data_IF_321767485790
#
_entry.id   IF_321767485790
#
_cell.length_a   1.000
_cell.length_b   1.000
_cell.length_c   1.000
_cell.angle_alpha   90.00
_cell.angle_beta   90.00
_cell.angle_gamma   90.00
#
_symmetry.space_group_name_H-M   'P 1'
#
loop_
_entity.id
_entity.type
_entity.pdbx_description
1 polymer ?
#
# COMPACT_ATOMS: atom_id res chain seq x y z
N UNK A 1 8.54 -14.46 -31.07
CA UNK A 1 10.06 -15.15 -31.52
C UNK A 1 9.99 -15.97 -31.90
N UNK A 2 10.36 -16.52 -32.75
CA UNK A 2 10.62 -17.27 -33.88
C UNK A 2 10.72 -18.40 -32.96
N UNK A 3 12.25 -18.77 -32.33
CA UNK A 3 12.90 -19.68 -31.26
C UNK A 3 11.67 -20.58 -30.67
N UNK A 4 9.92 -19.92 -30.73
CA UNK A 4 8.73 -20.97 -29.53
C UNK A 4 8.05 -21.72 -30.79
N UNK A 5 8.30 -21.49 -32.08
CA UNK A 5 7.45 -21.95 -33.14
C UNK A 5 8.39 -23.67 -33.33
N UNK A 6 7.68 -24.97 -33.09
CA UNK A 6 8.20 -26.26 -33.05
C UNK A 6 8.59 -26.59 -34.21
N UNK A 7 9.72 -27.27 -34.49
CA UNK A 7 9.95 -27.46 -35.79
C UNK A 7 10.39 -29.12 -35.83
N UNK A 8 9.64 -29.55 -37.33
CA UNK A 8 10.24 -30.77 -37.31
C UNK A 8 11.14 -30.85 -38.96
N UNK A 9 12.48 -31.64 -38.79
CA UNK A 9 12.96 -31.40 -39.64
C UNK A 9 12.64 -32.91 -40.56
N UNK A 10 12.40 -33.14 -41.64
CA UNK A 10 11.79 -33.62 -42.73
C UNK A 10 13.88 -33.86 -43.71
N UNK A 11 14.46 -35.79 -43.21
CA UNK A 11 15.78 -35.65 -43.65
C UNK A 11 15.63 -36.57 -45.03
N UNK A 12 16.94 -37.03 -45.39
CA UNK A 12 16.55 -38.21 -46.32
C UNK A 12 17.96 -39.15 -45.56
N UNK A 13 19.11 -38.24 -44.87
CA UNK A 13 19.87 -39.41 -44.37
C UNK A 13 19.61 -39.37 -43.00
N UNK A 14 19.30 -40.70 -42.22
CA UNK A 14 19.24 -41.51 -41.01
C UNK A 14 20.25 -41.67 -40.51
N UNK A 15 21.50 -41.02 -40.72
CA UNK A 15 22.75 -41.37 -39.98
C UNK A 15 22.77 -40.80 -38.95
N UNK A 16 23.09 -41.22 -37.44
CA UNK A 16 23.49 -40.81 -36.11
C UNK A 16 24.20 -39.02 -36.51
N UNK A 17 25.07 -39.22 -36.97
CA UNK A 17 25.57 -37.55 -36.86
C UNK A 17 24.41 -36.46 -37.47
N UNK A 18 23.92 -37.06 -38.58
CA UNK A 18 23.09 -35.97 -39.16
C UNK A 18 21.66 -36.00 -38.01
N UNK A 19 21.30 -36.88 -37.23
CA UNK A 19 20.41 -36.82 -36.05
C UNK A 19 21.12 -35.61 -35.42
N UNK A 20 21.83 -36.28 -34.42
CA UNK A 20 22.70 -35.48 -33.91
C UNK A 20 22.84 -33.34 -33.99
N UNK A 21 22.82 -33.14 -35.51
CA UNK A 21 23.35 -32.33 -36.06
C UNK A 21 21.78 -30.88 -36.50
N UNK A 22 21.03 -32.31 -36.38
CA UNK A 22 19.31 -31.65 -36.44
C UNK A 22 18.37 -30.99 -35.14
N UNK A 23 19.10 -32.11 -34.18
CA UNK A 23 19.12 -31.84 -32.90
C UNK A 23 19.73 -30.44 -32.07
N UNK A 24 21.03 -30.26 -32.12
CA UNK A 24 21.74 -29.33 -31.56
C UNK A 24 21.50 -27.88 -33.03
N UNK A 25 21.11 -27.96 -34.17
CA UNK A 25 20.56 -26.84 -34.38
C UNK A 25 19.32 -26.06 -34.06
N UNK A 26 18.36 -27.01 -32.95
CA UNK A 26 17.60 -26.27 -32.01
C UNK A 26 15.77 -27.20 -32.61
N UNK A 27 15.82 -28.06 -33.77
CA UNK A 27 14.96 -28.62 -34.28
C UNK A 27 14.20 -29.50 -33.41
N UNK A 28 12.77 -29.44 -32.98
CA UNK A 28 12.44 -30.19 -31.26
C UNK A 28 11.95 -32.17 -31.71
N UNK A 29 12.49 -32.36 -33.21
CA UNK A 29 12.03 -33.62 -33.71
C UNK A 29 12.57 -33.31 -35.01
N UNK A 30 13.04 -34.85 -35.48
CA UNK A 30 13.40 -35.08 -37.14
C UNK A 30 12.92 -36.25 -37.44
N UNK A 31 12.73 -36.71 -38.74
CA UNK A 31 11.27 -37.57 -39.72
C UNK A 31 12.84 -38.36 -40.63
N UNK A 32 13.29 -39.43 -40.59
CA UNK A 32 13.78 -39.41 -42.04
C UNK A 32 12.82 -39.95 -42.46
N UNK A 33 13.11 -40.33 -44.39
CA UNK A 33 12.41 -40.45 -45.44
C UNK A 33 12.93 -41.97 -45.90
N UNK A 34 12.12 -42.77 -46.55
CA UNK A 34 10.69 -42.66 -46.48
C UNK A 34 9.95 -42.45 -45.16
N UNK A 35 9.41 -41.25 -44.91
CA UNK A 35 8.10 -41.41 -43.83
C UNK A 35 6.72 -42.17 -44.09
N UNK A 36 6.66 -42.93 -42.92
CA UNK A 36 5.19 -43.61 -42.64
C UNK A 36 4.00 -42.28 -42.05
N UNK A 37 3.03 -41.88 -42.68
CA UNK A 37 1.90 -40.82 -42.39
C UNK A 37 1.90 -41.52 -41.13
N UNK A 38 1.72 -42.14 -40.39
CA UNK A 38 1.42 -42.35 -38.84
C UNK A 38 2.26 -42.29 -38.43
N UNK A 39 3.39 -42.32 -38.26
CA UNK A 39 4.46 -41.95 -37.69
C UNK A 39 4.84 -40.53 -37.49
N UNK A 40 4.69 -39.81 -38.64
CA UNK A 40 4.12 -38.24 -39.00
C UNK A 40 3.66 -37.82 -37.94
N UNK A 41 1.86 -38.04 -37.85
CA UNK A 41 1.07 -37.66 -37.23
C UNK A 41 1.56 -38.20 -35.49
N UNK A 42 2.06 -39.37 -35.24
CA UNK A 42 2.45 -39.43 -33.74
C UNK A 42 3.47 -38.38 -33.26
N UNK A 43 4.71 -38.00 -34.26
CA UNK A 43 5.67 -36.88 -33.82
C UNK A 43 5.41 -35.69 -33.67
N UNK A 44 3.96 -35.75 -34.53
CA UNK A 44 3.68 -34.01 -34.38
C UNK A 44 2.62 -33.87 -33.14
N UNK A 45 2.14 -34.83 -33.36
CA UNK A 45 1.15 -34.87 -31.74
C UNK A 45 1.81 -34.87 -30.26
N UNK A 46 2.90 -35.42 -30.41
CA UNK A 46 4.11 -35.58 -29.22
C UNK A 46 4.98 -33.96 -28.97
N UNK A 47 5.02 -33.44 -30.01
CA UNK A 47 5.76 -31.96 -30.60
C UNK A 47 5.02 -31.06 -30.18
N UNK A 48 3.95 -31.25 -30.35
CA UNK A 48 2.56 -30.52 -29.86
C UNK A 48 2.08 -29.92 -28.45
N UNK A 49 2.35 -31.42 -27.90
CA UNK A 49 1.97 -31.74 -26.53
C UNK A 49 2.63 -30.82 -26.01
N UNK A 50 4.15 -31.37 -26.33
CA UNK A 50 5.39 -30.91 -25.54
C UNK A 50 5.68 -29.40 -25.58
N UNK A 51 5.11 -28.76 -26.77
CA UNK A 51 4.91 -27.18 -26.78
C UNK A 51 3.90 -26.40 -26.10
N UNK A 52 2.60 -27.45 -25.90
CA UNK A 52 1.56 -27.29 -24.86
C UNK A 52 2.20 -26.93 -23.14
N UNK A 53 2.41 -27.44 -22.76
CA UNK A 53 3.15 -27.82 -21.72
C UNK A 53 4.10 -27.06 -21.47
N UNK A 54 5.04 -26.67 -22.26
CA UNK A 54 5.85 -25.64 -21.64
C UNK A 54 5.05 -24.24 -22.20
N UNK A 55 4.26 -23.77 -22.98
CA UNK A 55 3.46 -22.47 -23.17
C UNK A 55 2.53 -22.44 -21.66
N UNK A 56 2.29 -23.41 -21.16
CA UNK A 56 1.45 -23.59 -19.91
C UNK A 56 2.09 -23.66 -19.00
N UNK A 57 3.18 -23.87 -18.52
CA UNK A 57 4.44 -23.62 -17.60
C UNK A 57 4.73 -21.95 -17.64
N UNK A 58 4.90 -21.64 -18.88
CA UNK A 58 5.31 -20.05 -18.88
C UNK A 58 4.14 -18.93 -18.44
N UNK A 59 3.20 -19.19 -18.69
CA UNK A 59 2.03 -18.71 -18.75
C UNK A 59 1.74 -18.72 -16.67
N UNK A 60 2.17 -19.72 -16.64
CA UNK A 60 1.37 -20.21 -15.24
C UNK A 60 2.89 -19.64 -14.47
N UNK A 61 4.07 -19.17 -14.91
CA UNK A 61 5.03 -18.55 -14.13
C UNK A 61 4.86 -17.24 -14.33
N UNK A 62 4.35 -16.86 -15.40
CA UNK A 62 3.88 -14.96 -15.61
C UNK A 62 2.69 -15.15 -14.42
N UNK A 63 1.71 -15.19 -14.40
CA UNK A 63 0.50 -15.51 -13.78
C UNK A 63 0.66 -15.40 -12.37
N UNK A 64 1.78 -16.48 -11.32
CA UNK A 64 2.52 -16.57 -10.29
C UNK A 64 3.28 -15.78 -9.29
N UNK A 65 3.90 -15.48 -10.65
CA UNK A 65 5.92 -14.80 -9.80
C UNK A 65 6.00 -13.08 -10.54
N UNK A 66 6.00 -12.74 -10.20
CA UNK A 66 6.79 -11.47 -10.40
C UNK A 66 7.68 -11.20 -10.68
N UNK A 67 8.15 -10.76 -12.38
CA UNK A 67 9.25 -10.91 -13.28
C UNK A 67 10.33 -10.68 -12.99
N UNK A 68 10.12 -9.54 -11.84
CA UNK A 68 11.51 -8.53 -11.48
C UNK A 68 12.30 -9.36 -10.26
N UNK A 69 10.97 -9.76 -9.59
CA UNK A 69 11.70 -10.24 -8.15
C UNK A 69 11.32 -11.29 -7.72
N UNK A 70 10.75 -11.92 -8.65
CA UNK A 70 10.93 -13.69 -8.47
C UNK A 70 10.26 -14.07 -7.48
N UNK A 71 9.61 -13.43 -6.47
CA UNK A 71 8.76 -14.02 -4.97
C UNK A 71 7.24 -14.03 -6.29
N UNK A 72 6.16 -14.16 -5.45
CA UNK A 72 5.02 -14.69 -5.65
C UNK A 72 4.41 -13.14 -6.62
N UNK A 73 3.48 -13.10 -7.50
CA UNK A 73 2.70 -12.40 -7.71
C UNK A 73 1.54 -11.42 -6.42
N UNK A 74 0.92 -10.49 -7.00
CA UNK A 74 -0.48 -10.52 -5.82
C UNK A 74 -0.98 -11.15 -6.05
N UNK A 75 -1.87 -12.00 -7.29
CA UNK A 75 -2.84 -12.74 -7.44
C UNK A 75 -2.56 -14.14 -6.45
N UNK A 76 -1.22 -14.79 -6.70
CA UNK A 76 -0.55 -15.94 -6.46
C UNK A 76 -0.19 -15.83 -4.77
N UNK A 77 0.14 -14.36 -4.23
CA UNK A 77 0.71 -14.72 -2.78
C UNK A 77 -1.06 -14.71 -2.02
N UNK A 78 -1.82 -13.67 -2.36
CA UNK A 78 -3.38 -13.86 -2.04
C UNK A 78 -3.78 -15.15 -1.73
N UNK A 79 -3.56 -16.20 -2.99
CA UNK A 79 -4.35 -17.30 -2.97
C UNK A 79 -3.62 -18.61 -1.72
N UNK A 80 -2.37 -18.01 -1.88
CA UNK A 80 -0.94 -18.98 -0.98
C UNK A 80 -1.83 -18.68 0.19
N UNK A 81 -1.63 -17.47 0.81
CA UNK A 81 -2.38 -17.01 2.11
C UNK A 81 -3.41 -17.54 2.54
N UNK A 82 -4.28 -17.35 1.96
CA UNK A 82 -5.78 -17.98 1.77
C UNK A 82 -5.74 -19.87 2.54
N UNK A 83 -5.15 -20.24 1.28
CA UNK A 83 -4.54 -21.67 1.46
C UNK A 83 -3.56 -21.82 3.20
N UNK A 84 -2.94 -21.11 3.35
CA UNK A 84 -2.25 -21.16 4.95
C UNK A 84 -2.93 -20.98 5.62
N UNK A 85 -3.77 -20.01 5.54
CA UNK A 85 -4.80 -19.55 7.07
C UNK A 85 -6.30 -20.81 7.25
N UNK A 86 -6.46 -21.74 5.68
CA UNK A 86 -7.39 -22.82 6.00
C UNK A 86 -6.56 -23.65 6.38
N UNK A 87 -5.45 -24.09 6.04
CA UNK A 87 -4.58 -25.19 6.54
C UNK A 87 -4.09 -25.15 7.90
N UNK A 88 -4.23 -24.00 8.34
CA UNK A 88 -3.63 -24.05 9.86
C UNK A 88 -4.78 -23.31 10.87
N UNK A 89 -5.56 -23.80 11.07
CA UNK A 89 -6.90 -23.08 11.97
C UNK A 89 -6.76 -23.04 13.66
N UNK A 90 -5.67 -23.40 13.50
CA UNK A 90 -5.20 -23.49 15.14
C UNK A 90 -4.11 -22.22 15.57
N UNK A 91 -3.61 -21.86 14.33
CA UNK A 91 -2.36 -20.83 14.35
C UNK A 91 -2.86 -19.59 14.28
N UNK A 92 -2.75 -18.28 14.94
CA UNK A 92 -3.02 -16.96 14.61
C UNK A 92 -2.04 -16.60 13.54
N UNK A 93 -2.15 -15.59 12.62
CA UNK A 93 -0.99 -15.50 11.29
C UNK A 93 -1.35 -13.78 11.96
N UNK A 94 -0.75 -13.15 11.20
CA UNK A 94 -0.29 -11.41 11.09
C UNK A 94 -0.28 -11.63 9.37
N UNK A 95 -0.85 -10.68 8.97
CA UNK A 95 -0.33 -9.55 6.84
C UNK A 95 0.62 -8.36 7.72
N UNK A 96 1.68 -8.61 6.94
CA UNK A 96 2.49 -7.59 6.98
C UNK A 96 3.01 -7.09 5.49
N UNK A 97 2.22 -5.29 5.84
CA UNK A 97 2.37 -5.16 4.62
C UNK A 97 3.90 -4.02 4.57
N UNK A 98 4.74 -4.15 3.27
CA UNK A 98 5.88 -3.45 3.60
C UNK A 98 6.09 -2.72 2.53
N UNK A 99 6.27 -1.11 2.66
CA UNK A 99 6.41 0.01 1.48
C UNK A 99 7.77 1.04 1.79
N UNK A 100 8.59 0.80 0.95
CA UNK A 100 9.51 1.60 0.57
C UNK A 100 8.98 3.14 0.58
N UNK A 101 9.23 3.68 1.34
CA UNK A 101 8.66 4.97 1.38
C UNK A 101 9.69 6.01 0.40
N UNK A 102 9.15 6.73 -0.55
CA UNK A 102 9.31 7.83 -1.65
C UNK A 102 10.13 6.89 -2.47
N UNK A 103 9.97 5.68 -2.65
CA UNK A 103 10.25 5.31 -4.17
C UNK A 103 10.55 5.97 -5.19
N UNK A 104 9.43 6.26 -5.41
CA UNK A 104 9.48 7.53 -6.73
C UNK A 104 10.60 8.03 -7.07
N UNK A 105 11.25 9.14 -5.51
CA UNK A 105 12.00 9.74 -5.54
C UNK A 105 13.60 9.00 -5.68
N UNK A 106 13.89 8.31 -5.28
CA UNK A 106 14.79 7.08 -5.44
C UNK A 106 14.85 7.01 -6.81
N UNK A 107 13.89 6.45 -7.86
CA UNK A 107 13.84 6.19 -9.23
C UNK A 107 14.41 7.82 -9.65
N UNK A 108 13.52 8.88 -9.47
CA UNK A 108 13.85 10.18 -10.11
C UNK A 108 15.31 10.89 -9.75
N UNK A 109 16.45 9.84 -8.81
CA UNK A 109 17.56 10.29 -8.33
C UNK A 109 18.49 9.48 -8.75
N UNK A 110 18.13 8.21 -8.89
CA UNK A 110 19.25 7.01 -9.05
C UNK A 110 19.12 6.64 -10.18
N UNK A 111 17.33 6.56 -11.07
CA UNK A 111 17.43 5.66 -11.79
C UNK A 111 16.55 4.86 -11.66
N UNK A 112 15.74 4.39 -12.78
CA UNK A 112 15.05 2.56 -12.28
C UNK A 112 15.91 1.66 -12.28
N UNK A 113 16.89 1.47 -12.75
CA UNK A 113 18.14 0.32 -12.62
C UNK A 113 18.32 0.17 -11.35
N UNK A 114 18.72 1.28 -10.66
CA UNK A 114 18.73 1.29 -9.03
C UNK A 114 17.46 0.52 -7.98
N UNK A 115 16.34 1.35 -8.44
CA UNK A 115 15.31 1.23 -7.95
C UNK A 115 15.10 -0.51 -8.31
N UNK A 116 15.06 -1.07 -9.55
CA UNK A 116 14.73 -2.33 -9.69
C UNK A 116 16.09 -2.92 -8.75
N UNK A 117 17.37 -2.90 -8.60
CA UNK A 117 18.36 -3.61 -7.87
C UNK A 117 17.71 -3.79 -6.54
N UNK A 118 17.52 -2.66 -5.95
CA UNK A 118 16.86 -2.54 -4.42
C UNK A 118 15.59 -3.34 -4.20
N UNK A 119 14.60 -3.22 -5.47
CA UNK A 119 13.48 -4.00 -5.14
C UNK A 119 14.28 -5.51 -5.12
N UNK A 120 14.93 -6.00 -6.09
CA UNK A 120 15.46 -7.54 -6.10
C UNK A 120 16.06 -7.69 -4.63
N UNK A 121 16.77 -7.09 -3.84
CA UNK A 121 17.72 -7.15 -2.72
C UNK A 121 16.36 -7.53 -1.56
N UNK A 122 15.69 -6.34 -1.68
CA UNK A 122 14.31 -6.35 -0.96
C UNK A 122 13.55 -7.59 -0.44
N UNK A 123 13.25 -8.47 -1.91
CA UNK A 123 12.58 -9.38 -1.87
C UNK A 123 13.22 -10.68 -1.35
N UNK A 124 14.76 -10.74 -1.89
CA UNK A 124 15.89 -11.76 -1.37
C UNK A 124 16.10 -11.88 -0.03
N UNK A 125 15.83 -10.57 0.92
CA UNK A 125 15.49 -10.17 2.31
C UNK A 125 14.81 -10.88 2.55
N UNK A 126 13.57 -11.02 2.30
CA UNK A 126 12.32 -11.33 2.42
C UNK A 126 12.47 -12.52 1.74
N UNK A 127 12.69 -13.58 1.44
CA UNK A 127 13.05 -15.16 1.07
C UNK A 127 13.43 -15.45 1.89
N UNK A 128 14.83 -14.95 2.51
CA UNK A 128 15.48 -15.29 3.37
C UNK A 128 14.90 -15.72 5.11
N UNK A 129 14.11 -14.64 5.23
CA UNK A 129 13.53 -14.45 6.62
C UNK A 129 12.39 -15.91 6.19
N UNK A 130 11.70 -16.25 5.04
CA UNK A 130 10.58 -17.32 5.22
C UNK A 130 11.23 -18.63 4.85
N UNK A 131 12.50 -18.66 4.68
CA UNK A 131 13.26 -19.99 4.65
C UNK A 131 13.52 -20.61 6.26
N UNK A 132 13.35 -19.35 7.56
CA UNK A 132 13.36 -19.71 8.58
C UNK A 132 12.38 -19.65 9.46
N UNK A 133 11.16 -19.14 8.52
CA UNK A 133 9.82 -19.33 9.24
C UNK A 133 8.85 -20.19 8.93
N UNK A 134 8.61 -21.32 9.66
CA UNK A 134 7.22 -22.11 9.02
C UNK A 134 5.88 -21.67 9.12
N UNK A 135 5.16 -22.01 7.87
CA UNK A 135 4.09 -21.50 7.67
C UNK A 135 3.96 -20.02 7.30
N UNK A 136 5.07 -19.48 6.35
CA UNK A 136 5.05 -17.91 5.94
C UNK A 136 4.69 -17.96 4.29
N UNK A 137 4.14 -16.87 3.95
CA UNK A 137 3.99 -16.85 2.46
C UNK A 137 4.22 -15.49 2.30
N UNK A 138 4.89 -14.82 1.21
CA UNK A 138 5.23 -13.28 0.63
C UNK A 138 5.33 -13.55 -1.00
N UNK A 139 4.71 -12.18 -1.69
CA UNK A 139 4.73 -11.34 -2.31
C UNK A 139 5.12 -10.21 -3.34
N UNK A 140 5.12 -9.92 -3.91
CA UNK A 140 4.58 -8.26 -4.25
C UNK A 140 3.17 -7.98 -4.86
N UNK A 141 2.65 -6.80 -4.07
CA UNK A 141 1.75 -6.64 -4.08
C UNK A 141 1.41 -5.24 -5.10
N UNK A 142 2.47 -4.65 -5.39
CA UNK A 142 2.66 -3.16 -6.07
C UNK A 142 3.59 -2.81 -6.36
N UNK A 143 4.19 -1.67 -7.42
CA UNK A 143 5.43 -0.97 -7.71
C UNK A 143 6.48 -1.54 -6.10
N UNK A 144 6.60 -1.12 -5.60
CA UNK A 144 7.38 -1.04 -4.27
C UNK A 144 6.88 -1.49 -2.71
N UNK A 145 5.99 -2.13 -3.06
CA UNK A 145 5.04 -3.10 -1.94
C UNK A 145 4.84 -4.30 -1.94
N UNK A 146 5.32 -5.11 -0.93
CA UNK A 146 5.14 -6.12 -0.33
C UNK A 146 4.27 -6.51 0.56
N UNK A 147 3.89 -8.06 0.54
CA UNK A 147 3.06 -8.90 1.34
C UNK A 147 4.08 -10.11 2.49
N UNK A 148 3.59 -9.88 3.49
CA UNK A 148 4.28 -10.90 4.10
C UNK A 148 2.77 -11.66 4.93
N UNK A 149 2.95 -12.72 4.96
CA UNK A 149 2.55 -13.48 5.77
C UNK A 149 2.69 -14.74 6.66
N UNK A 150 2.18 -14.24 7.75
CA UNK A 150 3.47 -15.11 8.62
C UNK A 150 2.37 -15.20 9.68
N UNK A 151 3.50 -16.69 10.39
CA UNK A 151 2.28 -16.70 11.71
C UNK A 151 2.50 -15.57 13.03
N UNK A 152 1.72 -15.40 13.70
CA UNK A 152 1.60 -14.51 14.85
C UNK A 152 2.00 -14.84 16.11
N UNK A 153 3.26 -14.75 16.67
CA UNK A 153 4.24 -14.53 17.77
C UNK A 153 4.09 -13.92 19.21
N UNK A 154 2.76 -12.31 18.71
CA UNK A 154 2.60 -11.47 19.40
C UNK A 154 3.57 -10.25 19.21
N UNK A 155 2.99 -9.44 19.56
CA UNK A 155 3.42 -8.17 19.25
C UNK A 155 4.88 -7.81 19.82
N UNK A 156 6.15 -7.74 20.79
CA UNK A 156 7.03 -7.66 21.28
C UNK A 156 7.99 -8.61 19.84
N UNK A 157 6.87 -10.01 19.49
CA UNK A 157 8.41 -10.56 19.00
C UNK A 157 8.09 -10.14 17.74
N UNK A 158 6.95 -9.65 17.52
CA UNK A 158 6.64 -8.88 15.68
C UNK A 158 7.31 -7.37 15.85
N UNK A 159 7.20 -6.80 16.66
CA UNK A 159 8.35 -5.91 16.69
C UNK A 159 9.67 -5.65 16.62
N UNK A 160 10.34 -6.72 17.18
CA UNK A 160 11.81 -6.97 17.38
C UNK A 160 11.87 -7.79 15.84
N UNK A 161 10.94 -8.74 15.18
CA UNK A 161 11.37 -9.02 13.81
C UNK A 161 11.22 -7.86 12.79
N UNK A 162 10.79 -6.66 13.12
CA UNK A 162 10.50 -5.52 11.76
C UNK A 162 11.73 -4.70 12.16
N UNK A 163 12.06 -4.41 13.18
CA UNK A 163 12.84 -3.08 13.96
C UNK A 163 14.39 -4.47 13.01
N UNK A 164 15.05 -5.38 13.33
CA UNK A 164 15.91 -6.45 12.86
C UNK A 164 15.52 -6.14 11.42
N UNK A 165 14.74 -6.40 10.60
CA UNK A 165 14.67 -6.29 8.93
C UNK A 165 14.76 -5.03 8.50
N UNK A 166 13.97 -3.66 9.48
CA UNK A 166 14.66 -2.26 9.21
C UNK A 166 16.16 -1.96 9.03
N UNK A 167 16.82 -2.55 10.49
CA UNK A 167 17.98 -1.95 10.66
C UNK A 167 18.69 -3.39 9.14
N UNK A 168 18.66 -4.26 8.51
CA UNK A 168 18.98 -4.91 7.86
C UNK A 168 18.76 -4.31 6.46
N UNK A 169 17.49 -3.69 6.01
CA UNK A 169 17.50 -3.01 5.32
C UNK A 169 18.43 -1.72 4.45
N UNK A 170 18.69 -0.86 5.84
CA UNK A 170 19.32 0.25 6.08
C UNK A 170 20.76 0.14 5.69
N UNK A 171 20.95 -1.39 5.73
CA UNK A 171 22.87 -1.69 5.19
C UNK A 171 22.60 -1.77 3.75
N UNK A 172 21.34 -2.12 3.11
CA UNK A 172 20.92 -2.58 1.65
C UNK A 172 22.01 -1.09 0.90
N UNK A 173 21.83 0.13 1.17
CA UNK A 173 22.50 1.15 0.70
C UNK A 173 22.91 1.90 1.32
N UNK A 174 24.34 2.30 0.72
CA UNK A 174 25.45 3.03 1.18
C UNK A 174 24.96 4.86 0.94
N UNK A 175 24.39 4.88 -0.15
CA UNK A 175 24.44 6.24 -1.16
C UNK A 175 22.93 7.00 -0.27
N UNK A 176 22.00 6.45 0.03
CA UNK A 176 20.92 6.73 0.58
C UNK A 176 20.17 6.07 1.75
N UNK A 177 19.59 6.66 2.27
CA UNK A 177 19.00 5.91 3.49
C UNK A 177 17.74 5.56 3.38
N UNK A 178 17.52 4.41 2.93
CA UNK A 178 16.51 4.01 2.57
C UNK A 178 15.68 3.54 3.59
N UNK A 179 14.04 4.53 3.64
CA UNK A 179 12.94 4.48 4.67
C UNK A 179 12.24 2.95 4.09
N UNK A 180 11.81 2.34 5.12
CA UNK A 180 10.67 0.70 5.21
C UNK A 180 10.08 1.47 5.81
N UNK A 181 8.58 0.86 6.14
CA UNK A 181 7.25 1.29 6.59
C UNK A 181 6.90 -0.37 6.94
N UNK A 182 6.40 -0.45 7.52
CA UNK A 182 5.28 -1.42 7.68
C UNK A 182 4.08 -1.46 8.52
N UNK A 183 3.17 -1.91 7.91
CA UNK A 183 1.80 -1.99 8.52
C UNK A 183 1.30 -3.44 8.31
N UNK A 184 1.19 -3.77 10.15
CA UNK A 184 0.92 -5.08 10.42
C UNK A 184 -0.80 -5.46 10.56
N UNK A 185 -1.36 -5.92 10.22
CA UNK A 185 -2.85 -6.49 10.89
C UNK A 185 -2.47 -8.00 11.33
N UNK A 186 -3.13 -8.10 12.62
CA UNK A 186 -3.49 -9.13 13.07
C UNK A 186 -4.55 -9.80 13.43
N UNK A 187 -4.32 -11.12 13.01
CA UNK A 187 -5.72 -12.02 11.88
C UNK A 187 -6.84 -11.97 13.13
N UNK A 188 -7.57 -11.65 13.40
CA UNK A 188 -8.72 -11.57 14.57
C UNK A 188 -10.02 -12.10 13.76
N UNK A 189 -10.09 -11.81 12.45
CA UNK A 189 -11.44 -12.48 11.95
C UNK A 189 -10.75 -12.91 10.80
N UNK A 190 -10.71 -14.69 10.67
CA UNK A 190 -11.07 -15.37 9.60
C UNK A 190 -11.30 -15.47 8.51
N UNK A 191 -12.55 -14.56 8.36
CA UNK A 191 -13.33 -15.07 7.29
C UNK A 191 -13.29 -13.68 6.45
N UNK A 192 -12.60 -12.76 6.69
CA UNK A 192 -12.39 -11.62 5.79
C UNK A 192 -11.36 -12.05 4.58
N UNK A 193 -11.62 -11.83 3.32
CA UNK A 193 -10.60 -11.68 2.14
C UNK A 193 -9.23 -10.85 2.73
N UNK A 194 -8.41 -12.01 2.12
CA UNK A 194 -7.16 -11.34 2.51
C UNK A 194 -6.58 -10.05 1.82
N UNK A 195 -7.66 -9.86 1.18
CA UNK A 195 -7.57 -8.33 0.25
C UNK A 195 -7.73 -7.48 1.49
N UNK A 196 -9.07 -6.92 1.80
CA UNK A 196 -9.45 -6.69 3.21
C UNK A 196 -8.08 -6.35 4.29
N UNK A 197 -7.52 -7.57 4.37
CA UNK A 197 -6.27 -8.15 6.04
C UNK A 197 -5.14 -6.73 4.98
N UNK A 198 -4.99 -6.64 4.09
CA UNK A 198 -3.95 -5.89 3.38
C UNK A 198 -4.12 -4.61 3.81
N UNK A 199 -5.07 -4.46 3.20
CA UNK A 199 -5.99 -2.59 3.24
C UNK A 199 -5.87 -1.93 4.47
N UNK A 200 -6.17 -3.08 5.33
CA UNK A 200 -5.93 -2.72 6.78
C UNK A 200 -4.45 -2.79 7.36
N UNK A 201 -3.66 -3.29 6.82
CA UNK A 201 -2.17 -3.37 6.94
C UNK A 201 -2.27 -2.21 6.38
N UNK A 202 -2.34 -1.48 5.23
CA UNK A 202 -1.79 -0.69 4.29
C UNK A 202 -2.27 1.29 5.14
N UNK A 203 -3.67 0.38 5.94
CA UNK A 203 -3.97 2.30 6.40
C UNK A 203 -2.89 1.89 7.69
N UNK A 204 -2.32 0.83 8.62
CA UNK A 204 -1.56 1.23 9.69
C UNK A 204 -0.43 1.76 9.04
N UNK A 205 0.25 1.10 7.58
CA UNK A 205 1.45 1.62 7.57
C UNK A 205 1.32 3.31 6.82
N UNK A 206 0.25 3.82 6.60
CA UNK A 206 0.26 4.80 6.39
C UNK A 206 0.19 5.83 7.40
N UNK A 207 -0.18 5.75 8.70
CA UNK A 207 -0.02 6.55 9.45
C UNK A 207 1.20 6.40 10.13
N UNK A 208 2.62 5.78 9.46
CA UNK A 208 3.27 6.09 10.50
C UNK A 208 4.72 6.27 8.62
N UNK A 209 4.29 6.55 7.70
CA UNK A 209 4.95 6.94 6.29
C UNK A 209 5.14 8.79 6.70
N UNK A 210 6.71 8.33 6.35
CA UNK A 210 7.15 10.01 6.16
C UNK A 210 7.74 10.40 7.82
N UNK A 211 7.30 9.15 8.82
CA UNK A 211 7.59 9.81 10.14
C UNK A 211 9.36 9.06 9.93
N UNK A 212 10.26 10.11 10.61
CA UNK A 212 11.39 9.40 10.97
C UNK A 212 11.80 8.17 12.06
N UNK A 213 10.91 8.16 12.74
CA UNK A 213 11.33 7.40 14.37
C UNK A 213 10.59 6.30 14.22
N UNK A 214 9.49 6.16 13.40
CA UNK A 214 8.48 5.19 13.37
C UNK A 214 8.46 4.46 12.01
N UNK A 215 9.18 3.00 12.09
CA UNK A 215 8.78 2.07 10.98
C UNK A 215 7.72 1.26 11.23
N UNK A 216 6.39 1.24 11.54
CA UNK A 216 5.47 0.07 11.58
C UNK A 216 4.63 0.72 12.68
N UNK A 217 3.66 0.16 12.49
CA UNK A 217 2.33 0.76 13.08
C UNK A 217 1.00 -0.86 13.15
N UNK A 218 0.81 -1.19 14.43
CA UNK A 218 -0.23 -2.24 14.07
C UNK A 218 -1.87 -1.65 13.32
N UNK A 219 -2.17 -2.43 13.14
CA UNK A 219 -3.71 -2.19 12.55
C UNK A 219 -4.41 -2.10 14.18
N UNK A 220 -5.00 -0.89 14.22
CA UNK A 220 -6.50 -0.86 15.03
C UNK A 220 -7.56 -0.06 14.45
N UNK A 221 -9.02 -0.36 14.39
CA UNK A 221 -9.78 0.21 13.98
C UNK A 221 -10.71 1.09 14.26
N UNK A 222 -9.95 1.54 15.47
CA UNK A 222 -9.94 3.48 15.60
C UNK A 222 -9.88 4.24 14.15
N UNK A 223 -8.08 3.32 13.74
CA UNK A 223 -7.52 4.25 12.23
C UNK A 223 -8.80 4.45 11.13
N UNK A 224 -9.42 3.26 11.15
CA UNK A 224 -10.58 3.39 10.15
C UNK A 224 -11.55 4.18 10.62
N UNK A 225 -12.15 4.34 11.76
CA UNK A 225 -12.97 5.21 12.16
C UNK A 225 -12.48 6.98 12.06
N UNK A 226 -11.55 6.68 12.27
CA UNK A 226 -10.93 8.24 12.08
C UNK A 226 -10.34 8.84 10.83
N UNK A 227 -10.25 8.00 9.61
CA UNK A 227 -10.46 8.18 8.36
C UNK A 227 -11.62 8.50 7.94
N UNK A 228 -12.59 7.76 8.14
CA UNK A 228 -14.34 7.72 7.92
C UNK A 228 -14.69 9.27 8.65
N UNK A 229 -14.20 9.56 9.82
CA UNK A 229 -14.64 10.89 10.27
C UNK A 229 -13.78 11.95 9.48
N UNK A 230 -12.40 11.81 8.99
CA UNK A 230 -12.04 12.77 7.77
C UNK A 230 -12.68 12.86 6.33
N UNK A 231 -13.37 11.63 6.01
CA UNK A 231 -13.80 11.97 5.10
C UNK A 231 -15.15 12.45 5.16
N UNK A 232 -16.02 12.38 5.83
CA UNK A 232 -17.40 12.72 5.88
C UNK A 232 -17.08 14.39 6.52
N UNK A 233 -16.12 14.65 7.39
CA UNK A 233 -16.12 16.36 7.59
C UNK A 233 -15.41 16.98 6.34
N UNK A 234 -14.56 16.24 5.08
CA UNK A 234 -14.73 17.20 3.96
C UNK A 234 -15.59 16.73 3.23
N UNK A 235 -16.59 15.82 3.50
CA UNK A 235 -18.06 15.59 2.50
C UNK A 235 -19.05 16.94 2.89
N UNK A 236 -18.96 17.48 4.17
CA UNK A 236 -19.73 18.46 4.62
C UNK A 236 -19.13 19.81 4.70
N UNK A 237 -18.08 20.00 4.83
CA UNK A 237 -17.80 21.10 5.17
C UNK A 237 -18.14 22.47 4.19
N UNK A 238 -18.35 22.05 3.30
CA UNK A 238 -18.79 23.24 2.11
C UNK A 238 -20.51 23.40 2.75
N UNK A 239 -21.24 22.52 2.62
CA UNK A 239 -22.55 22.48 2.88
C UNK A 239 -22.92 23.47 4.33
N UNK A 240 -22.07 22.71 5.08
CA UNK A 240 -21.69 23.30 6.77
C UNK A 240 -22.15 25.30 6.38
N UNK A 241 -20.47 25.74 5.90
CA UNK A 241 -20.64 26.33 5.76
C UNK A 241 -21.54 27.45 5.25
N UNK A 242 -22.36 27.15 4.07
CA UNK A 242 -23.34 27.88 3.13
C UNK A 242 -24.47 27.42 4.47
N UNK A 243 -25.01 26.55 5.57
CA UNK A 243 -26.03 26.52 5.74
C UNK A 243 -25.32 27.39 7.74
N UNK A 244 -24.13 28.07 7.57
CA UNK A 244 -23.83 28.66 8.87
C UNK A 244 -23.81 27.62 10.07
N UNK A 245 -23.64 26.51 10.12
CA UNK A 245 -23.24 25.58 11.11
C UNK A 245 -22.22 26.58 11.93
N UNK A 246 -21.32 27.25 10.99
CA UNK A 246 -20.20 28.36 11.64
C UNK A 246 -20.49 28.82 12.33
N UNK A 247 -19.86 28.81 13.91
CA UNK A 247 -20.08 30.69 14.62
C UNK A 247 -19.33 30.52 15.54
N UNK A 248 -18.99 32.12 15.50
CA UNK A 248 -17.79 32.69 16.10
C UNK A 248 -18.28 32.32 18.01
N UNK A 249 -17.23 31.57 18.61
CA UNK A 249 -17.62 32.09 20.15
C UNK A 249 -16.06 32.92 20.75
N UNK A 250 -16.87 33.98 21.21
CA UNK A 250 -15.77 34.73 21.70
C UNK A 250 -15.02 34.48 23.41
N UNK A 251 -14.17 34.58 22.98
CA UNK A 251 -13.33 34.07 24.43
C UNK A 251 -12.76 35.23 25.25
N UNK A 252 -12.92 36.17 26.07
CA UNK A 252 -12.36 37.41 26.71
C UNK A 252 -11.06 37.14 27.45
N UNK A 253 -10.17 38.31 26.93
CA UNK A 253 -8.72 38.65 27.10
C UNK A 253 -9.03 39.91 28.39
N UNK A 254 -8.16 39.67 29.13
CA UNK A 254 -7.75 40.33 30.43
C UNK A 254 -6.99 40.89 30.68
N UNK A 255 -6.77 42.05 30.96
CA UNK A 255 -5.84 42.52 31.44
C UNK A 255 -4.91 42.18 32.97
N UNK A 256 -3.96 41.81 32.73
CA UNK A 256 -3.27 40.54 34.08
C UNK A 256 -3.14 42.04 35.14
N UNK A 257 -3.00 43.03 35.19
CA UNK A 257 -3.01 43.92 36.12
C UNK A 257 -4.32 44.37 36.90
N UNK A 258 -5.09 44.67 36.10
CA UNK A 258 -6.17 45.16 36.45
C UNK A 258 -7.36 44.31 36.18
N UNK A 259 -7.07 43.16 36.28
CA UNK A 259 -8.10 42.12 35.96
C UNK A 259 -9.40 42.59 35.44
N UNK A 260 -9.24 43.17 34.26
CA UNK A 260 -10.61 43.79 33.58
C UNK A 260 -10.59 43.47 31.74
N UNK A 261 -11.65 43.06 31.79
CA UNK A 261 -11.29 42.63 30.20
C UNK A 261 -11.07 43.76 29.16
N UNK A 262 -10.13 43.52 28.50
CA UNK A 262 -9.65 44.13 27.09
C UNK A 262 -10.07 44.03 25.73
N UNK A 263 -10.32 43.07 25.55
CA UNK A 263 -11.03 42.30 24.39
C UNK A 263 -11.09 41.22 24.19
N UNK A 264 -11.39 40.89 23.34
CA UNK A 264 -11.91 38.87 22.82
C UNK A 264 -10.99 38.29 21.93
N UNK A 265 -11.49 36.94 21.87
CA UNK A 265 -10.75 35.86 20.28
C UNK A 265 -12.08 35.34 20.01
N UNK A 266 -12.11 35.61 18.81
CA UNK A 266 -13.30 34.77 17.98
C UNK A 266 -12.69 33.25 17.95
N UNK A 267 -13.17 32.53 18.17
CA UNK A 267 -12.69 31.10 17.87
C UNK A 267 -13.96 30.51 17.40
N UNK A 268 -13.70 30.09 16.15
CA UNK A 268 -14.75 29.23 15.36
C UNK A 268 -14.97 27.81 16.02
N UNK A 269 -16.43 27.48 15.84
CA UNK A 269 -17.28 26.27 16.40
C UNK A 269 -18.20 25.91 15.14
N UNK A 270 -18.51 24.64 15.28
CA UNK A 270 -18.98 24.05 14.36
C UNK A 270 -20.46 23.12 14.78
N UNK A 271 -21.05 23.99 14.53
CA UNK A 271 -22.56 23.19 15.30
C UNK A 271 -23.05 22.40 14.32
N UNK A 272 -23.12 21.31 14.22
CA UNK A 272 -23.66 20.52 13.40
C UNK A 272 -25.12 19.85 13.62
N UNK A 273 -26.05 19.90 12.55
CA UNK A 273 -27.06 19.91 13.13
C UNK A 273 -27.74 18.03 13.77
N UNK A 274 -27.34 17.09 13.44
CA UNK A 274 -27.08 15.94 13.95
C UNK A 274 -26.39 15.36 14.63
N UNK A 275 -25.19 15.85 14.30
CA UNK A 275 -23.46 15.41 15.17
C UNK A 275 -23.32 16.68 16.94
N UNK A 276 -24.45 17.72 16.94
CA UNK A 276 -23.88 18.47 17.45
C UNK A 276 -22.91 19.52 17.89
N UNK A 277 -21.80 19.68 19.04
CA UNK A 277 -20.51 20.58 18.68
C UNK A 277 -19.60 19.80 18.49
N UNK A 278 -18.68 19.73 16.99
CA UNK A 278 -17.64 18.81 16.41
C UNK A 278 -16.58 20.02 17.04
N UNK A 279 -15.77 19.42 17.33
CA UNK A 279 -14.09 20.41 18.28
C UNK A 279 -13.95 20.64 16.92
N UNK A 280 -12.78 22.51 17.23
CA UNK A 280 -11.98 22.70 16.15
C UNK A 280 -10.78 21.68 15.94
N UNK A 281 -10.35 20.99 17.46
CA UNK A 281 -9.15 20.20 17.15
C UNK A 281 -9.35 19.13 16.15
N UNK A 282 -10.92 18.86 15.84
CA UNK A 282 -11.13 17.83 14.67
C UNK A 282 -11.18 17.92 13.43
N UNK A 283 -11.81 19.64 13.13
CA UNK A 283 -12.12 19.75 12.09
C UNK A 283 -10.75 21.28 11.48
N UNK A 284 -10.08 21.87 12.05
CA UNK A 284 -9.17 22.48 11.43
C UNK A 284 -7.98 21.69 11.03
N UNK A 285 -7.75 21.01 11.47
CA UNK A 285 -6.25 19.97 11.12
C UNK A 285 -6.62 19.76 9.70
N UNK A 286 -8.12 19.26 9.03
CA UNK A 286 -8.18 18.93 8.21
C UNK A 286 -8.61 19.68 7.06
N UNK A 287 -8.75 21.03 7.33
CA UNK A 287 -9.16 22.20 6.46
C UNK A 287 -8.26 23.15 6.39
N UNK A 288 -6.73 22.75 7.21
CA UNK A 288 -5.39 23.45 7.14
C UNK A 288 -4.99 22.40 5.75
N UNK A 289 -4.82 21.23 6.15
CA UNK A 289 -4.69 19.87 5.03
C UNK A 289 -5.23 20.48 3.36
N UNK A 290 -6.54 21.02 3.62
CA UNK A 290 -7.41 20.81 2.22
C UNK A 290 -7.58 22.27 1.58
N UNK A 291 -6.73 23.04 2.48
CA UNK A 291 -7.07 24.45 2.06
C UNK A 291 -8.13 25.07 2.21
N UNK A 292 -8.76 24.52 2.51
CA UNK A 292 -10.80 24.88 3.16
C UNK A 292 -10.71 25.89 4.40
N UNK A 293 -9.62 25.75 5.14
CA UNK A 293 -9.14 26.85 6.32
C UNK A 293 -9.37 28.15 5.88
N UNK A 294 -8.52 28.63 4.76
CA UNK A 294 -8.94 30.42 4.26
C UNK A 294 -10.71 30.48 3.76
N UNK A 295 -11.60 29.68 3.62
CA UNK A 295 -12.73 29.90 3.40
C UNK A 295 -13.62 29.89 4.79
N UNK A 296 -13.19 29.60 5.55
CA UNK A 296 -13.55 29.38 7.03
C UNK A 296 -13.19 30.61 7.77
N UNK A 297 -12.32 31.23 7.70
CA UNK A 297 -11.34 31.95 8.05
C UNK A 297 -12.67 33.58 7.44
N UNK A 298 -12.12 33.79 6.19
CA UNK A 298 -12.92 34.65 5.85
C UNK A 298 -15.01 35.15 6.14
N UNK A 299 -15.46 33.94 6.28
CA UNK A 299 -16.52 33.69 7.08
C UNK A 299 -16.83 34.14 8.27
N UNK A 300 -16.07 33.42 9.11
CA UNK A 300 -15.81 33.91 10.20
C UNK A 300 -15.70 35.44 10.46
N UNK A 301 -14.69 36.13 9.90
CA UNK A 301 -14.07 37.59 10.04
C UNK A 301 -15.62 38.06 9.64
N UNK A 302 -16.09 37.94 8.71
CA UNK A 302 -17.77 38.41 8.17
C UNK A 302 -18.61 38.16 9.37
N UNK A 303 -18.66 36.96 10.14
CA UNK A 303 -19.70 37.13 10.90
C UNK A 303 -19.05 37.98 12.19
N UNK A 304 -17.78 37.97 12.34
CA UNK A 304 -17.57 38.99 13.55
C UNK A 304 -17.52 40.52 13.05
N UNK A 305 -17.49 40.80 12.15
CA UNK A 305 -17.98 41.89 11.69
C UNK A 305 -19.79 42.51 11.97
N UNK A 306 -20.10 41.87 11.41
CA UNK A 306 -21.69 41.63 11.43
C UNK A 306 -22.49 41.70 12.94
N UNK A 307 -21.38 41.30 13.89
CA UNK A 307 -21.93 40.99 15.25
C UNK A 307 -21.47 42.40 15.70
N UNK A 308 -20.17 42.81 14.97
CA UNK A 308 -19.81 43.83 16.47
C UNK A 308 -20.69 44.98 15.85
N UNK A 309 -20.67 45.36 14.51
CA UNK A 309 -22.35 46.29 14.14
C UNK A 309 -23.09 46.07 14.66
N UNK A 310 -24.19 45.10 15.28
CA UNK A 310 -25.12 44.89 15.65
C UNK A 310 -25.14 45.20 17.28
N UNK A 311 -23.32 44.91 18.02
CA UNK A 311 -23.33 45.74 19.34
C UNK A 311 -23.41 46.86 19.45
N UNK A 312 -22.76 47.70 18.00
CA UNK A 312 -22.70 48.90 18.26
C UNK A 312 -24.07 49.77 18.10
N UNK A 313 -24.94 48.99 17.77
CA UNK A 313 -26.41 49.49 16.61
C UNK A 313 -27.25 49.39 17.65
N UNK A 314 -26.96 48.40 19.12
CA UNK A 314 -27.25 48.48 20.29
C UNK A 314 -27.19 49.01 21.06
N UNK A 315 -25.92 49.87 21.12
CA UNK A 315 -24.96 50.55 22.16
C UNK A 315 -24.44 50.01 22.86
N UNK A 316 -23.84 48.83 22.78
CA UNK A 316 -23.26 47.45 23.79
C UNK A 316 -21.76 48.55 23.51
N UNK A 317 -21.09 48.96 24.43
CA UNK A 317 -19.33 49.04 24.35
C UNK A 317 -18.65 47.93 23.66
N UNK A 318 -18.19 48.45 22.25
CA UNK A 318 -17.06 47.73 21.83
C UNK A 318 -15.35 47.50 22.50
N UNK A 319 -15.16 46.30 22.18
CA UNK A 319 -14.12 46.03 22.26
C UNK A 319 -13.00 45.19 20.94
N UNK A 320 -12.02 45.60 20.96
CA UNK A 320 -10.98 44.63 20.17
C UNK A 320 -11.56 43.56 20.09
N UNK A 321 -11.62 42.75 18.68
CA UNK A 321 -12.01 41.20 19.04
C UNK A 321 -10.86 40.40 18.09
N UNK A 322 -10.09 40.37 18.22
CA UNK A 322 -9.31 39.12 17.07
C UNK A 322 -9.98 38.30 16.52
N UNK A 323 -9.86 37.48 15.42
CA UNK A 323 -9.73 36.64 14.80
C UNK A 323 -9.04 35.50 14.11
#
# INVERSE_FOLDING_TARGET
TLSQIPVIILTEKSDRDTEKKVLESGAWDFVPKPYDADIIKLRLKNVIARSQVSLLKELNNVMNYDPLTEIYSKNKFFSASKALLKDNPDKQFAFLRLDIDRFKLINSFFGTAYGDRLLKRVAKRIRDFAKTTECCTFGRIDADVFGIFTPYQGKEETVKQIEQAVEDMKKLSASYNIMIVYGVYVVTDRSLPISFMCDRAALAAKTVKGHYMKSYAFYDDKMRLSIENEQNIINEMSDALENNEFVPYYQPKYDVKTNKPVGAEALARWIHPTKGFISPGVFIPIFEKNGFISKLDFYIWECVCKQLKEWKDKGVPLFPVSV
#
